data_IF_130993301140
#
_entry.id   IF_130993301140
#
_cell.length_a   1.000
_cell.length_b   1.000
_cell.length_c   1.000
_cell.angle_alpha   90.00
_cell.angle_beta   90.00
_cell.angle_gamma   90.00
#
_symmetry.space_group_name_H-M   'P 1'
#
loop_
_entity.id
_entity.type
_entity.pdbx_description
1 polymer ?
#
# COMPACT_ATOMS: atom_id res chain seq x y z
N UNK A 1 8.14 12.32 15.24
CA UNK A 1 7.12 11.40 15.52
C UNK A 1 5.44 11.42 14.82
N UNK A 2 5.03 10.83 14.22
CA UNK A 2 3.02 11.23 13.95
C UNK A 2 2.68 11.10 15.33
N UNK A 3 1.78 12.00 15.44
CA UNK A 3 0.48 12.06 16.87
C UNK A 3 -0.46 10.86 16.38
N UNK A 4 -0.44 10.08 17.31
CA UNK A 4 -1.18 8.98 17.72
C UNK A 4 -2.25 9.01 17.16
N UNK A 5 -3.08 8.51 16.28
CA UNK A 5 -4.37 9.03 15.99
C UNK A 5 -5.54 8.76 17.56
N UNK A 6 -6.71 9.91 16.94
CA UNK A 6 -7.78 9.55 18.17
C UNK A 6 -8.69 9.27 17.67
N UNK A 7 -9.81 8.69 18.58
CA UNK A 7 -10.78 7.92 18.53
C UNK A 7 -11.66 8.82 17.01
N UNK A 8 -11.52 9.94 17.34
CA UNK A 8 -12.43 10.94 16.54
C UNK A 8 -12.07 10.54 15.01
N UNK A 9 -10.80 10.63 14.95
CA UNK A 9 -9.81 10.41 13.73
C UNK A 9 -10.36 8.97 13.04
N UNK A 10 -10.36 7.91 14.20
CA UNK A 10 -10.72 6.28 13.83
C UNK A 10 -12.16 6.62 12.98
N UNK A 11 -13.16 7.55 13.82
CA UNK A 11 -14.43 7.54 13.44
C UNK A 11 -15.06 8.31 11.47
N UNK A 12 -14.12 9.07 11.64
CA UNK A 12 -13.88 10.00 10.19
C UNK A 12 -12.98 9.51 9.38
N UNK A 13 -12.05 8.28 9.86
CA UNK A 13 -11.48 7.52 8.42
C UNK A 13 -12.61 6.47 8.28
N UNK A 14 -14.09 5.83 8.93
CA UNK A 14 -14.62 4.87 8.44
C UNK A 14 -15.56 5.60 7.91
N UNK A 15 -16.06 6.63 8.18
CA UNK A 15 -17.03 7.29 7.55
C UNK A 15 -16.49 7.81 5.78
N UNK A 16 -15.22 8.23 6.01
CA UNK A 16 -14.51 8.87 4.75
C UNK A 16 -14.52 7.39 3.30
N UNK A 17 -13.90 6.33 4.22
CA UNK A 17 -14.01 5.17 3.54
C UNK A 17 -15.42 4.25 3.19
N UNK A 18 -16.26 4.63 3.78
CA UNK A 18 -17.44 4.34 3.80
C UNK A 18 -18.39 5.34 2.49
N UNK A 19 -18.43 6.36 2.63
CA UNK A 19 -18.42 7.17 1.49
C UNK A 19 -18.05 6.81 -0.22
N UNK A 20 -15.96 6.58 0.40
CA UNK A 20 -16.09 6.44 -1.62
C UNK A 20 -16.30 4.86 -1.85
N UNK A 21 -16.62 3.91 -1.18
CA UNK A 21 -16.66 2.58 -1.51
C UNK A 21 -17.42 2.52 -2.37
N UNK A 22 -18.53 3.15 -2.60
CA UNK A 22 -19.32 2.85 -4.17
C UNK A 22 -18.72 3.20 -4.94
N UNK A 23 -18.27 4.46 -5.49
CA UNK A 23 -16.60 4.57 -6.10
C UNK A 23 -16.17 3.91 -6.77
N UNK A 24 -15.75 2.68 -5.40
CA UNK A 24 -14.42 2.06 -5.39
C UNK A 24 -15.29 0.50 -5.78
N UNK A 25 -15.92 0.43 -5.57
CA UNK A 25 -16.65 -1.14 -5.92
C UNK A 25 -16.96 -0.92 -7.46
N UNK A 26 -17.70 0.03 -8.08
CA UNK A 26 -18.03 0.26 -9.25
C UNK A 26 -16.75 0.85 -10.23
N UNK A 27 -15.60 0.51 -9.51
CA UNK A 27 -14.22 0.74 -10.66
C UNK A 27 -14.38 -0.44 -11.47
N UNK A 28 -13.98 -0.60 -12.67
CA UNK A 28 -14.16 -1.38 -13.48
C UNK A 28 -12.31 -2.81 -12.55
N UNK A 29 -12.41 -4.04 -12.86
CA UNK A 29 -11.48 -4.93 -12.38
C UNK A 29 -10.39 -4.42 -13.00
N UNK A 30 -10.67 -4.42 -14.73
CA UNK A 30 -9.22 -3.87 -15.00
C UNK A 30 -8.57 -2.70 -14.47
N UNK A 31 -9.41 -1.35 -14.25
CA UNK A 31 -8.44 -0.41 -13.84
C UNK A 31 -8.37 -0.93 -12.38
N UNK A 32 -8.80 -1.92 -11.46
CA UNK A 32 -8.30 -1.75 -10.16
C UNK A 32 -7.10 -2.45 -10.29
N UNK A 33 -6.81 -3.46 -11.38
CA UNK A 33 -5.71 -4.31 -11.52
C UNK A 33 -4.31 -3.42 -11.57
N UNK A 34 -4.88 -2.33 -12.99
CA UNK A 34 -3.61 -1.75 -13.58
C UNK A 34 -3.45 -0.62 -12.27
N UNK A 35 -4.51 0.24 -11.41
CA UNK A 35 -3.22 0.76 -10.18
C UNK A 35 -2.73 -0.27 -9.16
N UNK A 36 -3.35 -1.75 -8.97
CA UNK A 36 -2.47 -2.56 -8.49
C UNK A 36 -0.83 -2.63 -8.91
N UNK A 37 -0.80 -3.17 -10.20
CA UNK A 37 0.74 -3.02 -10.77
C UNK A 37 1.29 -1.88 -10.97
N UNK A 38 0.72 -0.73 -11.37
CA UNK A 38 1.36 0.63 -10.97
C UNK A 38 1.92 0.63 -9.83
N UNK A 39 1.63 0.13 -8.39
CA UNK A 39 1.78 0.31 -7.17
C UNK A 39 2.95 -0.27 -7.21
N UNK A 40 3.23 -1.70 -7.36
CA UNK A 40 3.93 -2.51 -7.24
C UNK A 40 5.42 -2.16 -8.19
N UNK A 41 4.79 -0.90 -9.29
CA UNK A 41 5.89 -0.78 -9.96
C UNK A 41 6.59 0.54 -9.01
N UNK A 42 5.77 1.54 -8.31
CA UNK A 42 6.00 2.78 -7.45
C UNK A 42 6.76 2.25 -6.35
N UNK A 43 6.85 1.11 -5.78
CA UNK A 43 7.38 0.36 -4.65
C UNK A 43 8.68 0.10 -4.92
N UNK A 44 9.11 -0.31 -6.22
CA UNK A 44 10.64 -1.09 -6.66
C UNK A 44 11.36 0.15 -7.08
N UNK A 45 10.61 1.08 -7.35
CA UNK A 45 11.30 2.84 -7.96
C UNK A 45 11.81 4.01 -6.49
N UNK A 46 10.40 3.21 -5.87
CA UNK A 46 11.33 4.12 -4.31
C UNK A 46 11.74 3.01 -3.13
N UNK A 47 12.54 1.46 -3.72
CA UNK A 47 12.76 1.13 -2.58
C UNK A 47 13.92 1.57 -1.55
N UNK A 48 14.85 2.63 -2.36
CA UNK A 48 15.68 3.39 -1.36
C UNK A 48 14.98 4.18 -0.31
N UNK A 49 14.22 4.69 -0.56
CA UNK A 49 13.56 5.60 0.54
C UNK A 49 12.70 4.89 1.26
N UNK A 50 12.11 3.22 1.15
CA UNK A 50 11.42 1.91 1.99
C UNK A 50 12.74 1.99 2.75
N UNK A 51 13.87 1.66 2.20
CA UNK A 51 14.74 1.07 3.22
C UNK A 51 15.43 1.51 4.39
N UNK A 52 15.26 3.18 3.69
CA UNK A 52 16.06 4.00 4.52
C UNK A 52 14.96 4.54 5.64
N UNK A 53 14.15 4.61 5.79
CA UNK A 53 12.98 4.89 6.35
C UNK A 53 12.53 3.04 7.09
N UNK A 54 12.61 2.44 6.61
CA UNK A 54 12.43 1.11 7.61
C UNK A 54 13.88 1.12 8.67
N UNK A 55 14.71 1.24 8.41
CA UNK A 55 15.91 1.19 8.89
C UNK A 55 16.04 2.76 10.41
N UNK A 56 15.64 3.71 9.94
CA UNK A 56 15.75 4.52 10.31
C UNK A 56 14.25 4.64 11.67
N UNK A 57 13.21 3.60 11.29
CA UNK A 57 11.94 3.49 12.19
C UNK A 57 12.17 2.36 13.22
N UNK A 58 12.64 0.88 12.46
CA UNK A 58 12.56 -0.56 13.31
C UNK A 58 14.05 -0.43 13.59
N UNK A 59 15.12 0.04 13.24
CA UNK A 59 16.25 -0.37 12.89
C UNK A 59 16.73 -1.61 11.66
N UNK A 60 16.04 -1.98 11.08
CA UNK A 60 15.96 -3.02 10.15
C UNK A 60 17.30 -2.74 9.38
N UNK A 61 18.18 -4.39 9.02
CA UNK A 61 19.02 -4.03 8.10
C UNK A 61 18.77 -3.75 6.73
N UNK A 62 19.61 -3.21 5.70
CA UNK A 62 19.19 -2.90 4.32
C UNK A 62 18.55 -4.20 3.48
N UNK A 63 19.28 -5.23 3.78
CA UNK A 63 18.93 -6.18 3.26
C UNK A 63 17.80 -7.03 3.58
N UNK A 64 17.19 -7.15 4.94
CA UNK A 64 15.73 -7.15 5.32
C UNK A 64 15.10 -6.17 4.98
N UNK A 65 15.58 -4.70 5.04
CA UNK A 65 14.25 -3.87 4.65
C UNK A 65 13.70 -4.02 2.92
N UNK A 66 14.79 -4.16 2.09
CA UNK A 66 15.11 -4.39 0.80
C UNK A 66 14.08 -5.72 0.13
N UNK A 67 14.31 -6.83 0.84
CA UNK A 67 13.38 -8.13 0.52
C UNK A 67 12.44 -7.54 1.05
N UNK A 68 11.39 -6.97 2.35
CA UNK A 68 10.45 -6.33 2.56
C UNK A 68 9.72 -5.65 0.92
N UNK A 69 10.21 -4.96 0.58
CA UNK A 69 9.64 -4.16 -0.64
C UNK A 69 9.38 -5.18 -1.63
N UNK A 70 10.62 -6.07 -1.83
CA UNK A 70 10.55 -7.07 -3.01
C UNK A 70 8.95 -7.80 -2.91
N UNK A 71 8.95 -8.27 -1.38
CA UNK A 71 7.86 -9.32 -1.27
C UNK A 71 6.74 -7.93 -1.35
N UNK A 72 6.46 -6.80 -0.94
CA UNK A 72 5.38 -5.89 -0.93
C UNK A 72 5.00 -5.99 -1.82
N UNK A 73 6.06 -5.68 -3.04
CA UNK A 73 5.46 -5.37 -4.78
C UNK A 73 5.20 -6.88 -5.30
N UNK A 74 5.25 -7.76 -5.01
CA UNK A 74 4.76 -8.87 -5.68
C UNK A 74 3.74 -9.51 -4.65
N UNK A 75 3.25 -8.91 -3.66
CA UNK A 75 1.88 -9.17 -2.96
C UNK A 75 0.66 -8.51 -4.25
N UNK A 76 1.39 -7.19 -4.01
CA UNK A 76 0.66 -6.31 -5.11
C UNK A 76 0.28 -6.74 -6.72
N UNK A 77 1.02 -7.68 -7.16
CA UNK A 77 1.32 -8.61 -8.61
C UNK A 77 0.32 -9.61 -8.30
N UNK A 78 0.73 -10.61 -7.05
CA UNK A 78 -0.66 -11.19 -7.27
C UNK A 78 -1.99 -10.89 -7.23
N UNK A 79 -2.23 -9.81 -6.12
CA UNK A 79 -3.62 -9.25 -5.93
C UNK A 79 -4.14 -8.75 -7.43
N UNK A 80 -3.25 -8.21 -7.85
CA UNK A 80 -3.57 -8.09 -9.25
C UNK A 80 -4.33 -9.00 -10.52
N UNK A 81 -3.25 -10.25 -10.28
CA UNK A 81 -3.31 -11.38 -10.77
C UNK A 81 -4.71 -12.08 -10.45
N UNK A 82 -5.52 -11.38 -9.01
CA UNK A 82 -6.72 -12.15 -8.73
C UNK A 82 -7.79 -11.64 -8.75
N UNK A 83 -7.44 -10.03 -9.42
CA UNK A 83 -8.42 -9.07 -9.73
C UNK A 83 -8.87 -9.56 -11.15
N UNK A 84 -10.18 -10.56 -11.06
CA UNK A 84 -10.40 -10.68 -12.10
C UNK A 84 -12.35 -10.49 -11.87
N UNK A 85 -12.78 -10.50 -13.05
CA UNK A 85 -14.52 -10.29 -13.44
C UNK A 85 -15.31 -9.17 -12.35
#
# INVERSE_FOLDING_TARGET
MAAAASLADGKRCVEAAACAFPLWRDTAPAERRRLLLEAAEQMLLREAKFIAAMAAETGATAHWAGFNVHLAADILREAAALTTD
#
